data_IF_021189320718
#
_entry.id   IF_021189320718
#
_cell.length_a   1.000
_cell.length_b   1.000
_cell.length_c   1.000
_cell.angle_alpha   90.00
_cell.angle_beta   90.00
_cell.angle_gamma   90.00
#
_symmetry.space_group_name_H-M   'P 1'
#
loop_
_entity.id
_entity.type
_entity.pdbx_description
1 polymer ?
#
# COMPACT_ATOMS: atom_id res chain seq x y z
N UNK A 1 11.24 -23.78 8.41
CA UNK A 1 12.19 -22.79 9.19
C UNK A 1 12.07 -21.78 8.90
N UNK A 2 12.45 -20.54 9.22
CA UNK A 2 12.44 -19.37 8.58
C UNK A 2 13.82 -19.20 8.43
N UNK A 3 13.57 -19.08 6.35
CA UNK A 3 15.28 -18.98 6.15
C UNK A 3 15.60 -17.62 6.21
N UNK A 4 15.06 -16.45 6.10
CA UNK A 4 15.90 -15.55 6.71
C UNK A 4 15.83 -14.90 8.35
N UNK A 5 15.89 -15.77 9.44
CA UNK A 5 16.21 -15.78 11.01
C UNK A 5 16.84 -14.98 11.04
N UNK A 6 18.02 -14.81 10.63
CA UNK A 6 19.81 -14.83 10.45
C UNK A 6 19.83 -13.64 9.59
N UNK A 7 18.87 -12.87 8.96
CA UNK A 7 19.21 -12.12 8.33
C UNK A 7 19.34 -10.60 9.07
N UNK A 8 20.25 -9.61 8.74
CA UNK A 8 20.11 -8.30 9.10
C UNK A 8 18.16 -7.72 8.64
N UNK A 9 17.94 -7.25 10.01
CA UNK A 9 16.87 -6.57 9.82
C UNK A 9 16.46 -5.26 9.08
N UNK A 10 15.39 -5.11 8.48
CA UNK A 10 14.85 -4.14 7.22
C UNK A 10 14.54 -3.47 8.23
N UNK A 11 15.01 -1.96 8.31
CA UNK A 11 14.77 -0.75 8.81
C UNK A 11 13.35 -0.03 7.96
N UNK A 12 12.34 -0.38 8.12
CA UNK A 12 11.49 0.11 7.65
C UNK A 12 10.60 1.12 7.94
N UNK A 13 10.42 1.78 7.98
CA UNK A 13 9.58 3.42 7.84
C UNK A 13 8.33 4.26 7.53
N UNK A 14 7.40 3.82 8.39
CA UNK A 14 6.31 3.53 8.37
C UNK A 14 5.12 3.97 9.14
N UNK A 15 3.65 4.23 8.25
CA UNK A 15 2.68 4.76 9.72
C UNK A 15 1.58 4.15 8.72
N UNK A 16 0.86 3.64 9.44
CA UNK A 16 -0.79 2.90 9.23
C UNK A 16 -1.42 3.43 8.16
N UNK A 17 -1.08 3.30 6.85
CA UNK A 17 -1.86 4.12 5.70
C UNK A 17 -1.80 2.79 4.51
N UNK A 18 -3.00 2.56 3.42
CA UNK A 18 -3.12 1.38 2.90
C UNK A 18 -1.79 1.39 1.94
N UNK A 19 -0.70 2.59 1.78
CA UNK A 19 0.53 2.38 1.16
C UNK A 19 1.40 1.43 2.36
N UNK A 20 1.66 1.38 3.41
CA UNK A 20 2.40 1.59 4.36
C UNK A 20 2.06 -0.29 4.58
N UNK A 21 1.06 -0.42 4.56
CA UNK A 21 0.36 -1.87 5.06
C UNK A 21 0.76 -2.85 3.48
N UNK A 22 1.21 -2.31 2.02
CA UNK A 22 1.92 -3.53 1.55
C UNK A 22 3.41 -3.82 1.93
N UNK A 23 3.84 -2.92 2.72
CA UNK A 23 5.43 -3.20 3.22
C UNK A 23 5.37 -4.52 4.18
N UNK A 24 4.69 -3.97 4.93
CA UNK A 24 4.55 -4.58 6.46
C UNK A 24 3.92 -6.20 6.01
N UNK A 25 2.43 -5.96 5.14
CA UNK A 25 2.30 -7.17 4.35
C UNK A 25 3.41 -8.38 4.25
N UNK A 26 3.67 -7.97 3.51
CA UNK A 26 5.56 -8.40 2.15
C UNK A 26 6.05 -9.22 3.48
N UNK A 27 6.53 -8.44 4.42
CA UNK A 27 7.84 -8.65 6.13
C UNK A 27 7.19 -9.70 6.49
N UNK A 28 5.59 -9.57 6.97
CA UNK A 28 5.26 -10.94 7.40
C UNK A 28 4.56 -12.25 7.04
N UNK A 29 4.77 -12.13 5.86
CA UNK A 29 4.34 -13.20 4.71
C UNK A 29 5.23 -14.01 4.34
N UNK A 30 6.85 -12.93 3.74
CA UNK A 30 8.14 -13.74 4.09
C UNK A 30 8.77 -14.25 5.11
N UNK A 31 8.11 -13.45 6.59
CA UNK A 31 9.03 -13.90 7.58
C UNK A 31 10.03 -13.22 7.80
N UNK A 32 10.70 -12.01 7.32
CA UNK A 32 11.70 -11.45 7.06
C UNK A 32 11.70 -10.92 8.08
N UNK A 33 13.21 -10.36 8.78
CA UNK A 33 13.10 -9.59 10.12
C UNK A 33 13.29 -7.92 9.61
N UNK A 34 12.37 -7.30 10.69
CA UNK A 34 12.42 -5.99 10.44
C UNK A 34 12.29 -4.91 11.89
N UNK A 35 12.45 -4.01 11.53
CA UNK A 35 12.32 -2.63 12.71
C UNK A 35 11.33 -1.66 12.12
N UNK A 36 10.52 -1.31 12.86
CA UNK A 36 9.25 -0.72 12.71
C UNK A 36 9.76 0.88 13.70
N UNK A 37 10.25 2.10 12.26
CA UNK A 37 10.33 3.33 12.47
C UNK A 37 9.18 4.08 12.46
N UNK A 38 8.18 4.47 13.19
CA UNK A 38 7.09 5.30 12.74
C UNK A 38 7.09 6.89 12.22
N UNK A 39 6.74 6.95 11.48
CA UNK A 39 7.00 8.72 10.90
C UNK A 39 5.42 9.08 11.31
N UNK A 40 5.20 9.75 12.02
CA UNK A 40 3.87 10.56 12.22
C UNK A 40 3.43 11.85 11.06
N UNK A 41 2.89 11.23 10.38
CA UNK A 41 2.52 12.18 8.94
C UNK A 41 1.74 13.27 9.38
N UNK A 42 0.90 13.28 10.59
CA UNK A 42 0.05 13.87 11.15
C UNK A 42 0.81 15.38 11.65
N UNK A 43 2.06 15.56 12.59
CA UNK A 43 3.03 16.21 12.82
C UNK A 43 4.07 16.69 12.17
N UNK A 44 3.55 16.02 10.37
CA UNK A 44 5.08 16.26 9.88
C UNK A 44 6.16 15.68 9.95
N UNK A 45 6.32 14.71 10.72
CA UNK A 45 7.78 14.18 10.86
C UNK A 45 8.52 13.54 8.80
N UNK A 46 7.71 12.88 7.95
CA UNK A 46 7.70 13.30 6.83
C UNK A 46 8.78 14.55 6.69
N UNK A 47 8.55 15.43 6.69
CA UNK A 47 9.56 16.67 6.26
C UNK A 47 10.62 16.80 7.29
N UNK A 48 11.08 15.89 7.80
CA UNK A 48 12.40 16.06 8.83
C UNK A 48 13.36 16.09 7.75
N UNK A 49 14.94 17.01 7.96
CA UNK A 49 15.99 16.40 6.99
C UNK A 49 16.27 15.16 7.12
N UNK A 50 16.37 14.11 8.13
CA UNK A 50 16.87 12.85 8.07
C UNK A 50 15.68 11.76 7.40
N UNK A 51 14.29 11.99 7.07
CA UNK A 51 13.43 11.12 6.81
C UNK A 51 13.81 11.50 4.89
N UNK A 52 13.93 12.76 4.66
CA UNK A 52 14.18 13.15 3.07
C UNK A 52 15.33 12.77 2.82
N UNK A 53 16.57 12.35 3.57
CA UNK A 53 17.71 11.46 2.90
C UNK A 53 17.30 10.10 2.06
N UNK A 54 16.35 9.38 3.26
CA UNK A 54 15.62 8.05 2.79
C UNK A 54 14.67 8.15 1.79
N UNK A 55 13.52 9.08 1.95
CA UNK A 55 12.63 9.53 1.12
C UNK A 55 12.19 10.91 0.26
N UNK A 56 13.11 11.48 -0.91
CA UNK A 56 13.25 12.60 -1.09
C UNK A 56 11.74 13.15 -1.56
N UNK A 57 10.54 11.96 -1.69
CA UNK A 57 9.30 12.56 -1.75
C UNK A 57 8.72 12.90 -0.87
N UNK A 58 9.07 12.90 0.72
CA UNK A 58 8.37 12.88 2.09
C UNK A 58 7.23 12.03 1.92
N UNK A 59 7.31 10.66 1.61
CA UNK A 59 6.03 9.88 1.78
C UNK A 59 6.72 8.29 1.88
N UNK A 60 5.65 7.89 3.23
CA UNK A 60 6.32 6.83 3.26
C UNK A 60 4.88 5.43 2.90
N UNK A 61 5.43 4.19 2.64
CA UNK A 61 6.47 3.63 3.64
C UNK A 61 8.22 3.81 2.65
N UNK A 62 9.16 4.12 2.93
CA UNK A 62 10.61 3.71 2.77
C UNK A 62 11.13 2.75 3.58
N UNK A 63 12.15 2.12 3.07
CA UNK A 63 12.92 1.40 3.83
C UNK A 63 14.45 1.27 3.82
N UNK A 64 15.03 1.00 5.00
CA UNK A 64 16.47 1.17 4.88
C UNK A 64 16.81 -0.83 4.61
N UNK A 65 17.62 -1.61 3.63
CA UNK A 65 18.34 -2.52 3.78
C UNK A 65 19.63 -2.35 4.00
N UNK A 66 20.09 -2.29 5.04
CA UNK A 66 21.07 -2.75 5.42
C UNK A 66 22.45 -3.75 5.09
N UNK A 67 22.03 -4.98 4.10
CA UNK A 67 22.35 -5.96 3.43
C UNK A 67 21.83 -5.93 2.03
N UNK A 68 21.74 -4.35 1.45
CA UNK A 68 21.47 -4.39 -0.35
C UNK A 68 22.29 -5.18 -1.16
N UNK A 69 22.35 -4.74 -2.10
CA UNK A 69 23.07 -5.25 -3.97
C UNK A 69 24.47 -5.02 -2.97
N UNK A 70 25.09 -6.21 -3.43
CA UNK A 70 27.05 -6.65 -3.20
C UNK A 70 27.47 -5.92 -1.81
N UNK A 71 26.40 -6.30 -0.79
CA UNK A 71 26.41 -6.19 0.69
C UNK A 71 26.42 -4.58 1.26
N UNK A 72 26.23 -3.67 0.48
CA UNK A 72 25.97 -2.42 0.91
C UNK A 72 24.59 -2.16 0.96
N UNK A 73 24.43 -1.31 2.17
CA UNK A 73 22.83 -0.39 2.56
C UNK A 73 22.66 0.44 1.36
N UNK A 74 21.13 0.33 1.47
CA UNK A 74 20.57 1.31 0.36
C UNK A 74 19.45 1.32 1.22
N UNK A 75 18.98 2.98 0.31
CA UNK A 75 17.65 3.28 1.00
C UNK A 75 16.77 3.41 0.14
N UNK A 76 15.12 3.05 -0.29
CA UNK A 76 14.75 2.71 -1.03
C UNK A 76 12.92 3.22 -0.56
N UNK A 77 12.31 4.13 -1.43
CA UNK A 77 11.45 4.71 -1.37
C UNK A 77 10.09 4.24 -2.10
N UNK A 78 9.12 4.68 -2.28
CA UNK A 78 7.84 4.08 -3.39
C UNK A 78 7.70 2.55 -3.01
N UNK A 79 6.35 2.40 -2.72
CA UNK A 79 5.59 1.24 -1.85
C UNK A 79 5.91 0.15 -3.32
N UNK A 80 5.49 0.61 -4.46
CA UNK A 80 6.14 -0.32 -5.69
C UNK A 80 6.78 -1.08 -5.85
N UNK A 81 8.02 -0.10 -5.58
CA UNK A 81 9.58 -0.33 -6.01
C UNK A 81 10.18 -1.36 -4.60
N UNK A 82 9.57 -1.05 -4.02
CA UNK A 82 10.08 -1.35 -2.54
C UNK A 82 9.32 -3.31 -2.84
N UNK A 83 8.11 -3.01 -2.76
CA UNK A 83 7.75 -4.63 -3.36
C UNK A 83 8.38 -5.37 -4.20
N UNK A 84 8.59 -4.71 -5.48
CA UNK A 84 9.71 -5.29 -6.48
C UNK A 84 11.03 -5.56 -5.67
N UNK A 85 11.69 -4.89 -5.02
CA UNK A 85 13.13 -5.13 -4.36
C UNK A 85 12.73 -6.12 -3.54
N UNK A 86 12.24 -6.05 -2.53
CA UNK A 86 11.82 -7.16 -1.66
C UNK A 86 11.76 -8.62 -2.34
N UNK A 87 10.66 -8.63 -3.43
CA UNK A 87 10.36 -9.83 -3.83
C UNK A 87 11.26 -9.93 -5.03
N UNK A 88 12.42 -9.56 -5.33
CA UNK A 88 13.99 -10.24 -6.21
C UNK A 88 14.45 -10.76 -5.07
N UNK A 89 15.02 -9.88 -3.98
CA UNK A 89 15.97 -10.06 -2.74
C UNK A 89 15.27 -11.39 -2.08
N UNK A 90 14.08 -11.71 -1.91
CA UNK A 90 14.02 -13.33 -0.87
C UNK A 90 13.06 -14.09 -2.21
N UNK A 91 12.59 -14.13 -3.41
CA UNK A 91 12.58 -14.92 -4.36
C UNK A 91 11.06 -15.22 -4.08
N UNK A 92 10.49 -14.39 -3.12
CA UNK A 92 9.12 -14.44 -3.08
C UNK A 92 7.93 -13.53 -3.34
N UNK A 93 6.80 -14.35 -3.73
CA UNK A 93 5.83 -13.40 -4.47
C UNK A 93 5.84 -12.61 -5.58
N UNK A 94 6.83 -12.63 -5.87
CA UNK A 94 7.58 -12.25 -7.17
C UNK A 94 8.68 -13.10 -7.88
N UNK A 95 7.67 -13.56 -9.75
CA UNK A 95 8.02 -14.67 -10.29
C UNK A 95 9.50 -14.67 -10.75
N UNK A 96 10.91 -15.35 -10.89
CA UNK A 96 11.40 -15.27 -12.15
C UNK A 96 11.30 -15.70 -13.05
N UNK A 97 10.12 -15.88 -13.57
CA UNK A 97 9.99 -15.95 -14.95
C UNK A 97 9.18 -15.00 -15.19
N UNK A 98 9.14 -14.84 -17.02
CA UNK A 98 9.27 -13.57 -17.55
C UNK A 98 8.08 -12.89 -17.85
N UNK A 99 7.18 -13.93 -18.59
CA UNK A 99 5.82 -13.56 -18.64
C UNK A 99 5.23 -13.47 -17.56
N UNK A 100 5.36 -14.42 -16.06
CA UNK A 100 4.46 -14.14 -15.21
C UNK A 100 4.85 -12.72 -14.37
N UNK A 101 5.99 -12.79 -14.43
CA UNK A 101 6.88 -11.49 -14.24
C UNK A 101 5.81 -9.92 -14.38
N UNK A 102 6.10 -10.56 -15.94
CA UNK A 102 5.12 -9.15 -16.75
C UNK A 102 3.49 -8.76 -16.28
N UNK A 103 2.99 -9.81 -15.49
CA UNK A 103 1.42 -9.89 -15.46
C UNK A 103 1.62 -9.35 -14.02
N UNK A 104 2.39 -9.61 -13.29
CA UNK A 104 2.70 -9.14 -11.83
C UNK A 104 3.21 -7.49 -12.06
N UNK A 105 3.64 -7.24 -12.44
CA UNK A 105 4.25 -5.83 -13.04
C UNK A 105 2.99 -5.14 -13.60
N UNK A 106 2.39 -4.89 -14.70
CA UNK A 106 1.20 -5.17 -14.92
C UNK A 106 0.17 -4.87 -14.15
N UNK A 107 -0.19 -5.25 -13.26
CA UNK A 107 -0.82 -5.55 -11.95
C UNK A 107 -0.74 -4.48 -10.71
N UNK A 108 0.54 -4.61 -10.15
CA UNK A 108 1.48 -3.52 -9.38
C UNK A 108 1.59 -2.48 -10.43
N UNK A 109 1.33 -1.78 -11.53
CA UNK A 109 1.70 -0.25 -11.73
C UNK A 109 0.31 -0.26 -12.50
N UNK A 110 -0.34 -1.12 -12.09
CA UNK A 110 -1.99 -0.52 -12.27
C UNK A 110 -2.71 -0.31 -10.98
N UNK A 111 -2.53 -0.62 -10.04
CA UNK A 111 -2.82 -0.57 -8.71
C UNK A 111 -1.90 1.06 -8.12
N UNK A 112 -0.59 1.41 -8.83
CA UNK A 112 -0.05 2.78 -8.15
C UNK A 112 -0.45 3.44 -9.17
N UNK A 113 -0.52 3.39 -10.25
CA UNK A 113 -0.85 4.42 -11.13
C UNK A 113 -2.12 4.21 -11.69
N UNK A 114 -3.52 3.48 -10.95
CA UNK A 114 -4.52 4.03 -11.06
C UNK A 114 -5.52 3.78 -9.56
N UNK A 115 -5.19 2.53 -9.43
CA UNK A 115 -6.26 2.72 -8.30
C UNK A 115 -6.42 2.83 -6.67
N UNK A 116 -4.67 2.86 -6.40
CA UNK A 116 -4.40 3.92 -5.17
C UNK A 116 -4.71 5.24 -5.01
N UNK A 117 -4.22 5.90 -6.05
CA UNK A 117 -4.37 7.22 -6.44
C UNK A 117 -5.91 7.74 -6.57
N UNK A 118 -6.67 7.30 -6.97
CA UNK A 118 -8.13 7.10 -7.41
C UNK A 118 -9.00 6.90 -6.24
N UNK A 119 -8.66 6.28 -5.65
CA UNK A 119 -9.56 5.28 -4.33
C UNK A 119 -8.83 6.07 -3.22
N UNK A 120 -7.98 7.02 -3.31
CA UNK A 120 -7.17 8.35 -2.22
C UNK A 120 -8.10 9.03 -2.47
N UNK A 121 -8.22 10.16 -3.86
CA UNK A 121 -8.91 11.53 -4.17
C UNK A 121 -10.51 10.93 -3.65
N UNK A 122 -11.32 9.71 -3.82
CA UNK A 122 -12.40 9.58 -3.54
C UNK A 122 -12.77 9.40 -1.76
N UNK A 123 -11.76 9.03 -1.24
CA UNK A 123 -11.46 8.92 0.08
C UNK A 123 -11.53 10.40 0.67
N UNK A 124 -10.39 11.27 0.08
CA UNK A 124 -10.22 12.53 0.13
C UNK A 124 -11.49 13.57 0.23
N UNK A 125 -12.03 13.65 -1.14
CA UNK A 125 -12.84 14.22 -1.43
C UNK A 125 -14.65 14.04 -0.53
N UNK A 126 -14.64 13.19 -0.14
CA UNK A 126 -15.74 12.16 0.98
C UNK A 126 -15.88 12.44 2.09
N UNK A 127 -14.67 12.07 2.45
CA UNK A 127 -14.35 12.20 3.95
C UNK A 127 -13.44 13.52 4.30
N UNK A 128 -12.42 14.30 3.88
CA UNK A 128 -11.31 15.30 4.22
C UNK A 128 -11.87 15.86 4.13
N UNK A 129 -12.31 16.80 3.23
CA UNK A 129 -12.49 18.07 2.22
C UNK A 129 -13.50 18.86 2.83
N UNK A 130 -13.13 19.73 3.42
CA UNK A 130 -14.20 21.34 4.12
C UNK A 130 -15.02 21.37 3.46
N UNK A 131 -14.82 21.26 2.18
CA UNK A 131 -15.56 22.06 1.24
C UNK A 131 -15.68 20.75 0.29
N UNK A 132 -17.76 20.18 0.09
CA UNK A 132 -17.85 19.47 -0.65
C UNK A 132 -18.28 19.69 -2.00
N UNK A 133 -17.30 19.11 -2.67
CA UNK A 133 -17.85 19.23 -4.44
C UNK A 133 -18.32 18.28 -4.83
N UNK A 134 -19.41 18.05 -5.35
CA UNK A 134 -20.15 17.55 -5.95
C UNK A 134 -19.81 16.28 -6.42
N UNK A 135 -19.26 17.16 -7.82
CA UNK A 135 -18.66 16.72 -8.90
C UNK A 135 -17.14 16.18 -8.55
N UNK A 136 -16.42 16.20 -7.94
CA UNK A 136 -15.26 15.60 -7.84
C UNK A 136 -15.51 14.99 -6.86
N UNK A 137 -16.35 14.81 -5.66
CA UNK A 137 -17.05 12.98 -5.06
C UNK A 137 -17.64 11.67 -6.24
N UNK A 138 -18.59 12.75 -7.01
CA UNK A 138 -19.07 11.66 -8.12
C UNK A 138 -18.06 11.00 -9.31
N UNK A 139 -17.32 12.12 -9.44
CA UNK A 139 -16.26 11.93 -10.87
C UNK A 139 -14.96 10.60 -9.75
N UNK A 140 -14.61 11.13 -8.64
CA UNK A 140 -13.47 10.00 -8.26
C UNK A 140 -14.61 8.76 -7.95
N UNK A 141 -15.62 9.03 -6.68
CA UNK A 141 -16.38 7.66 -6.35
C UNK A 141 -16.93 6.76 -7.96
N UNK A 142 -17.13 7.40 -9.04
CA UNK A 142 -17.53 6.74 -10.17
C UNK A 142 -16.42 5.79 -10.89
N UNK A 143 -14.95 6.20 -10.60
CA UNK A 143 -13.56 6.01 -11.01
C UNK A 143 -13.48 4.92 -9.98
N UNK A 144 -13.81 4.89 -8.87
CA UNK A 144 -13.19 3.64 -7.97
C UNK A 144 -14.02 2.75 -8.53
N UNK A 145 -15.27 2.57 -8.80
CA UNK A 145 -16.26 2.00 -9.23
C UNK A 145 -16.02 0.93 -10.24
N UNK A 146 -15.56 1.39 -11.27
CA UNK A 146 -15.12 1.28 -12.57
C UNK A 146 -13.64 0.35 -12.12
N UNK A 147 -12.58 0.73 -11.64
CA UNK A 147 -11.40 -0.23 -11.58
C UNK A 147 -11.94 -1.06 -10.27
N UNK A 148 -12.75 -0.89 -9.32
CA UNK A 148 -13.40 -2.51 -9.01
C UNK A 148 -13.83 -3.23 -9.80
N UNK A 149 -14.58 -2.53 -10.75
CA UNK A 149 -15.21 -3.74 -11.91
C UNK A 149 -14.20 -4.55 -12.89
N UNK A 150 -13.14 -3.74 -13.02
CA UNK A 150 -11.62 -4.32 -13.78
C UNK A 150 -10.97 -4.97 -12.88
N UNK A 151 -10.64 -5.11 -11.99
CA UNK A 151 -10.27 -6.29 -10.83
C UNK A 151 -11.32 -7.34 -10.45
N UNK A 152 -12.89 -7.30 -10.61
CA UNK A 152 -13.71 -8.38 -10.19
C UNK A 152 -13.87 -8.91 -11.38
N UNK A 153 -13.54 -8.47 -12.48
CA UNK A 153 -13.68 -9.05 -14.16
C UNK A 153 -12.54 -9.43 -13.70
N UNK A 154 -11.87 -9.58 -13.66
CA UNK A 154 -10.27 -9.90 -13.81
C UNK A 154 -10.43 -11.29 -12.89
N UNK A 155 -10.83 -11.12 -11.77
CA UNK A 155 -11.10 -12.63 -10.67
C UNK A 155 -12.69 -13.31 -11.60
N UNK A 156 -13.08 -13.21 -12.51
CA UNK A 156 -14.72 -13.98 -13.02
C UNK A 156 -13.97 -15.31 -13.72
N UNK A 157 -12.62 -15.42 -13.71
CA UNK A 157 -11.98 -16.37 -15.14
C UNK A 157 -11.77 -17.78 -13.78
N UNK A 158 -12.28 -17.42 -12.39
CA UNK A 158 -12.18 -18.38 -11.14
C UNK A 158 -10.53 -18.61 -10.75
N UNK A 159 -9.81 -17.53 -10.82
CA UNK A 159 -8.18 -17.44 -10.47
C UNK A 159 -8.53 -16.54 -8.66
N UNK A 160 -7.40 -17.07 -8.01
CA UNK A 160 -7.46 -16.83 -6.73
C UNK A 160 -7.41 -15.85 -6.39
N UNK A 161 -5.93 -15.03 -7.24
CA UNK A 161 -5.00 -13.79 -7.06
C UNK A 161 -5.28 -13.32 -8.69
N UNK A 162 -5.12 -11.69 -8.27
CA UNK A 162 -5.20 -10.86 -9.45
C UNK A 162 -4.09 -11.46 -10.76
N UNK A 163 -2.74 -11.60 -10.30
CA UNK A 163 -2.06 -12.38 -11.83
C UNK A 163 -1.71 -14.06 -11.30
N UNK A 164 -2.54 -14.68 -11.23
CA UNK A 164 -2.73 -16.26 -10.92
C UNK A 164 -2.42 -17.03 -9.84
N UNK A 165 -1.03 -16.37 -9.05
CA UNK A 165 -0.39 -16.97 -7.71
C UNK A 165 -0.40 -15.77 -6.95
N UNK A 166 -0.21 -16.11 -5.85
CA UNK A 166 0.02 -15.04 -4.56
C UNK A 166 0.92 -14.04 -4.89
N UNK A 167 0.89 -12.37 -5.14
CA UNK A 167 1.95 -12.15 -5.85
C UNK A 167 1.88 -10.32 -4.75
N UNK A 168 3.12 -9.92 -5.03
CA UNK A 168 3.18 -8.18 -4.81
C UNK A 168 2.30 -7.21 -5.33
N UNK A 169 1.46 -7.78 -6.41
CA UNK A 169 0.05 -7.02 -6.60
C UNK A 169 -0.68 -7.58 -6.17
N UNK A 170 -1.53 -8.61 -5.40
CA UNK A 170 -2.06 -8.35 -4.36
C UNK A 170 -1.73 -7.69 -3.21
N UNK A 171 -0.84 -8.03 -3.23
CA UNK A 171 -0.67 -7.19 -1.33
C UNK A 171 -0.61 -5.62 -1.82
N UNK A 172 -0.37 -5.09 -2.71
CA UNK A 172 -0.35 -3.99 -3.23
C UNK A 172 -1.65 -2.97 -3.29
N UNK A 173 -2.64 -4.05 -3.68
CA UNK A 173 -4.30 -3.90 -3.49
C UNK A 173 -5.20 -3.21 -2.52
N UNK A 174 -4.77 -4.64 -1.54
CA UNK A 174 -5.16 -4.79 -0.10
C UNK A 174 -5.78 -4.05 0.65
N UNK A 175 -5.14 -2.95 0.73
CA UNK A 175 -5.29 -1.78 1.97
C UNK A 175 -6.63 -0.57 0.94
N UNK A 176 -6.44 -0.99 -0.30
CA UNK A 176 -7.34 -0.11 -1.01
C UNK A 176 -8.76 -0.22 -1.33
N UNK A 177 -9.06 -2.03 -1.13
CA UNK A 177 -10.07 -2.64 -0.96
C UNK A 177 -10.63 -2.37 0.27
N UNK A 178 -9.72 -2.20 1.33
CA UNK A 178 -10.21 -2.09 2.74
C UNK A 178 -11.04 -0.92 2.96
N UNK A 179 -11.87 -1.16 3.92
CA UNK A 179 -13.01 0.49 4.19
C UNK A 179 -13.82 0.98 2.92
N UNK A 180 -14.25 0.27 1.49
CA UNK A 180 -14.79 0.26 0.19
C UNK A 180 -16.15 1.55 0.79
N UNK A 181 -16.61 1.66 2.21
CA UNK A 181 -18.16 2.45 2.55
C UNK A 181 -17.15 3.76 2.09
N UNK A 182 -16.27 3.75 2.75
CA UNK A 182 -15.61 5.29 2.88
C UNK A 182 -15.05 6.08 1.72
N UNK A 183 -14.76 4.91 0.37
CA UNK A 183 -14.63 5.37 -1.00
C UNK A 183 -16.08 5.17 -1.73
N UNK A 184 -17.29 5.24 -1.48
CA UNK A 184 -18.69 5.00 -1.87
C UNK A 184 -18.87 4.06 -2.64
N UNK A 185 -18.17 2.42 -2.45
CA UNK A 185 -18.38 1.37 -2.76
C UNK A 185 -18.81 0.26 -1.71
N UNK A 186 -19.90 -0.70 -2.55
CA UNK A 186 -20.16 -1.66 -1.61
C UNK A 186 -19.48 -3.12 -2.18
N UNK A 187 -19.13 -3.92 -1.22
CA UNK A 187 -17.66 -5.03 -2.23
C UNK A 187 -19.46 -6.49 -2.56
N UNK A 188 -20.80 -6.17 -2.21
CA UNK A 188 -21.62 -6.95 -2.76
C UNK A 188 -21.61 -6.73 -3.99
N UNK A 189 -21.65 -5.80 -4.91
CA UNK A 189 -21.70 -5.36 -6.31
C UNK A 189 -20.51 -6.16 -6.78
N UNK A 190 -19.62 -6.39 -6.31
CA UNK A 190 -18.45 -7.11 -7.09
C UNK A 190 -18.17 -8.33 -6.52
N UNK A 191 -18.63 -9.57 -6.77
CA UNK A 191 -18.77 -10.90 -5.91
C UNK A 191 -17.65 -11.70 -5.92
N UNK A 192 -16.74 -11.31 -7.30
CA UNK A 192 -15.40 -12.30 -7.11
C UNK A 192 -14.50 -11.43 -6.56
N UNK A 193 -14.69 -10.39 -6.59
CA UNK A 193 -13.40 -9.04 -5.89
C UNK A 193 -13.66 -9.12 -4.20
N UNK A 194 -15.22 -9.14 -3.21
CA UNK A 194 -15.47 -9.70 -2.26
C UNK A 194 -14.55 -11.17 -1.82
N UNK A 195 -14.51 -11.49 -2.60
CA UNK A 195 -14.22 -13.21 -2.92
C UNK A 195 -12.63 -13.52 -2.32
N UNK A 196 -12.18 -12.79 -3.21
CA UNK A 196 -10.47 -12.00 -2.73
C UNK A 196 -10.45 -11.50 -1.76
N UNK A 197 -11.02 -10.21 -1.57
CA UNK A 197 -11.25 -9.19 -0.22
C UNK A 197 -10.82 -10.67 1.03
N UNK A 198 -11.96 -11.37 0.90
CA UNK A 198 -12.32 -12.38 2.22
C UNK A 198 -10.98 -13.25 2.27
N UNK A 199 -10.15 -14.14 1.38
CA UNK A 199 -9.55 -14.80 1.24
C UNK A 199 -8.18 -13.98 1.77
N UNK A 200 -7.74 -12.84 1.14
CA UNK A 200 -7.10 -11.79 1.85
C UNK A 200 -7.05 -11.75 2.99
N UNK A 201 -8.47 -11.27 3.96
CA UNK A 201 -8.34 -11.07 5.01
C UNK A 201 -7.87 -12.15 5.87
N UNK A 202 -8.37 -13.47 5.34
CA UNK A 202 -7.99 -14.56 5.83
C UNK A 202 -6.66 -15.20 6.23
N UNK A 203 -5.50 -14.47 5.56
CA UNK A 203 -4.17 -14.69 5.60
C UNK A 203 -4.03 -14.36 6.82
N UNK A 204 -3.05 -14.88 8.09
CA UNK A 204 -2.07 -14.57 9.07
C UNK A 204 -1.75 -13.20 8.96
N UNK A 205 -0.46 -13.70 8.03
CA UNK A 205 0.50 -12.46 7.79
C UNK A 205 -0.44 -11.24 7.18
N UNK A 206 -1.53 -11.25 6.60
CA UNK A 206 -2.30 -9.57 6.05
C UNK A 206 -2.76 -9.44 7.02
N UNK A 207 -3.59 -10.27 8.28
CA UNK A 207 -3.96 -9.78 9.35
C UNK A 207 -3.15 -8.73 10.15
N UNK A 208 -1.88 -9.55 10.61
CA UNK A 208 -0.75 -9.12 11.49
C UNK A 208 -0.47 -7.78 10.84
N UNK A 209 0.19 -7.81 9.62
CA UNK A 209 0.64 -6.25 8.88
C UNK A 209 -0.29 -5.35 8.75
N UNK A 210 -1.43 -5.52 8.45
CA UNK A 210 -2.52 -4.47 8.07
C UNK A 210 -2.74 -4.33 9.63
N UNK A 211 -2.53 -4.47 11.08
CA UNK A 211 -2.61 -4.59 12.32
C UNK A 211 -1.74 -3.57 13.13
N UNK A 212 -0.26 -3.63 12.07
CA UNK A 212 0.88 -2.89 12.88
C UNK A 212 0.40 -1.43 12.94
N UNK A 213 0.74 -1.21 14.18
CA UNK A 213 0.60 0.97 14.68
C UNK A 213 -1.07 0.99 14.65
N UNK A 214 -1.84 -0.28 15.14
CA UNK A 214 -3.47 0.39 14.89
C UNK A 214 -3.91 1.24 15.67
N UNK A 215 -3.21 1.32 17.04
CA UNK A 215 -3.26 2.55 17.90
C UNK A 215 -3.13 3.41 17.42
N UNK A 216 -2.36 4.08 16.66
CA UNK A 216 -1.82 5.19 16.26
C UNK A 216 -2.80 5.83 15.23
N UNK A 217 -3.80 4.85 14.98
CA UNK A 217 -4.82 5.36 14.18
C UNK A 217 -5.90 6.51 14.90
N UNK A 218 -5.95 7.63 14.03
CA UNK A 218 -7.40 8.78 14.54
C UNK A 218 -7.93 9.30 13.65
N UNK A 219 -9.07 9.68 13.89
CA UNK A 219 -10.23 10.16 13.12
C UNK A 219 -9.87 11.54 12.15
N UNK A 220 -9.01 11.56 11.19
CA UNK A 220 -7.93 13.02 10.44
C UNK A 220 -9.22 13.64 10.03
N UNK A 221 -10.84 13.28 10.03
CA UNK A 221 -11.67 14.17 9.77
C UNK A 221 -11.66 15.56 10.69
N UNK A 222 -11.63 15.32 11.77
CA UNK A 222 -11.55 15.81 13.05
C UNK A 222 -10.72 17.22 13.32
N UNK A 223 -9.45 16.47 12.79
CA UNK A 223 -7.98 16.99 12.96
C UNK A 223 -7.29 17.80 11.75
N UNK A 224 -8.01 19.60 12.06
CA UNK A 224 -8.00 20.59 11.25
C UNK A 224 -6.23 20.57 10.97
N UNK A 225 -5.30 20.34 11.74
CA UNK A 225 -4.27 20.79 12.11
C UNK A 225 -3.42 19.83 11.23
N UNK A 226 -3.82 18.41 11.02
CA UNK A 226 -2.80 17.41 10.39
C UNK A 226 -3.26 17.73 8.97
N UNK A 227 -4.68 17.89 8.72
CA UNK A 227 -5.16 18.16 6.99
C UNK A 227 -4.39 19.22 6.85
N UNK A 228 -4.03 20.09 7.54
CA UNK A 228 -3.05 21.40 6.85
C UNK A 228 -1.62 20.66 6.57
N UNK A 229 -0.94 19.59 7.77
CA UNK A 229 0.17 19.44 7.18
C UNK A 229 -0.26 18.93 5.90
N UNK A 230 -1.30 17.67 5.94
CA UNK A 230 -1.01 16.97 4.82
C UNK A 230 -1.92 17.06 3.94
N UNK A 231 -2.33 17.95 3.93
CA UNK A 231 -3.01 18.55 2.49
C UNK A 231 -2.79 20.24 1.96
N UNK A 232 -2.21 20.74 2.64
CA UNK A 232 -1.59 21.95 2.64
C UNK A 232 -0.42 22.19 1.68
N UNK A 233 0.41 21.34 1.31
CA UNK A 233 1.85 20.96 1.10
C UNK A 233 1.74 21.78 -0.41
N UNK A 234 3.06 22.47 -0.32
CA UNK A 234 3.44 23.09 -1.73
C UNK A 234 5.05 23.12 -2.15
N UNK A 235 5.37 23.29 -2.67
CA UNK A 235 6.78 23.11 -2.92
C UNK A 235 7.33 24.65 -2.59
N UNK A 236 8.51 24.38 -1.90
CA UNK A 236 9.06 25.67 -1.18
C UNK A 236 10.02 26.22 -2.43
N UNK A 237 10.16 27.51 -2.21
CA UNK A 237 10.63 27.89 -3.12
C UNK A 237 12.59 28.69 -2.97
#
# INVERSE_FOLDING_TARGET
MNEFKDKLPIELFYWPTSNGFKISIFLEEAGYPYNVNFVNISKGEQFEPSFLKISPNNRMPAIIDPDGPSGQEISIFESGAILQYLGKKTGLFYPSDSRKQIEVDQWLFWQVGNLGPMAEQAHHFRNYSQTKIQYAIDRYTNEVNRLYGVFNKKLSDGREYIAEEYSIADMACIGWVRNPDKKGQDLNDFPYLNDWFKRMMSRPAVIKGVALGEELHHDLSKDLEAQKILFGQRATK
#
